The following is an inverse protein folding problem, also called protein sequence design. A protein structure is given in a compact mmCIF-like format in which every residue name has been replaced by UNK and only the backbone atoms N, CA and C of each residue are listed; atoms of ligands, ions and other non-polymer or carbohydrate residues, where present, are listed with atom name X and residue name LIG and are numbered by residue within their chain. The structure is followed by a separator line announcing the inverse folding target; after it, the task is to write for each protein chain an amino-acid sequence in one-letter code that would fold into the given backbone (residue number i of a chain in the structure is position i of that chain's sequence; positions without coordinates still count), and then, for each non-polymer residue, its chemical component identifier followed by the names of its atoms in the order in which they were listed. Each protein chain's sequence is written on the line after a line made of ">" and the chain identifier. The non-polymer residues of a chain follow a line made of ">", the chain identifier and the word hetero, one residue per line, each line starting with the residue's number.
data_IF_186190349862
#
_entry.id   IF_186190349862
#
_cell.length_a   1.000
_cell.length_b   1.000
_cell.length_c   1.000
_cell.angle_alpha   90.00
_cell.angle_beta   90.00
_cell.angle_gamma   90.00
#
_symmetry.space_group_name_H-M   'P 1'
#
loop_
_entity.id
_entity.type
_entity.pdbx_description
1 polymer ?
#
# COMPACT_ATOMS: atom_id res chain seq x y z
N UNK A 1 -23.12 6.73 4.03
CA UNK A 1 -22.77 5.16 3.79
C UNK A 1 -21.38 5.28 4.56
N UNK A 2 -21.48 4.55 5.76
CA UNK A 2 -20.16 4.27 6.54
C UNK A 2 -20.31 2.91 6.53
N UNK A 3 -19.09 2.57 5.93
CA UNK A 3 -18.55 0.99 5.26
C UNK A 3 -17.54 0.51 7.08
N UNK A 4 -18.25 -0.24 7.58
CA UNK A 4 -17.08 -0.76 8.98
C UNK A 4 -16.13 -1.75 8.57
N UNK A 5 -14.99 -1.55 9.01
CA UNK A 5 -13.61 -2.62 8.97
C UNK A 5 -13.91 -3.91 9.34
N UNK A 6 -14.16 -4.68 8.08
CA UNK A 6 -13.95 -6.00 8.22
C UNK A 6 -12.78 -6.28 9.14
N UNK A 7 -12.48 -7.27 9.71
CA UNK A 7 -11.36 -8.12 10.04
C UNK A 7 -10.63 -9.31 9.04
N UNK A 8 -11.15 -9.07 7.93
CA UNK A 8 -10.53 -10.33 7.11
C UNK A 8 -9.51 -9.84 6.14
N UNK A 9 -9.05 -8.68 5.85
CA UNK A 9 -8.28 -7.57 5.32
C UNK A 9 -6.84 -7.82 5.81
N UNK A 10 -5.92 -7.82 5.49
CA UNK A 10 -4.30 -7.65 5.73
C UNK A 10 -4.51 -5.65 5.76
N UNK A 11 -3.20 -5.42 6.28
CA UNK A 11 -3.31 -3.71 6.45
C UNK A 11 -2.61 -3.50 5.30
N UNK A 12 -1.92 -4.50 4.69
CA UNK A 12 -1.82 -4.03 3.05
C UNK A 12 -3.10 -3.79 2.24
N UNK A 13 -4.34 -4.22 2.39
CA UNK A 13 -5.12 -3.65 1.81
C UNK A 13 -5.50 -2.34 1.67
N UNK A 14 -5.33 -1.45 2.79
CA UNK A 14 -5.06 0.24 2.96
C UNK A 14 -4.18 0.28 1.82
N UNK A 15 -3.43 -0.21 1.66
CA UNK A 15 -2.08 0.38 0.69
C UNK A 15 -2.87 -0.24 -0.63
N UNK A 16 -3.43 -1.03 -1.31
CA UNK A 16 -3.55 -1.51 -1.72
C UNK A 16 -4.91 -0.32 -2.34
N UNK A 17 -5.88 -0.06 -2.03
CA UNK A 17 -6.77 0.85 -2.15
C UNK A 17 -6.46 2.26 -2.04
N UNK A 18 -5.08 3.03 -1.53
CA UNK A 18 -4.55 4.27 -1.35
C UNK A 18 -4.00 4.51 -3.12
N UNK A 19 -3.51 3.59 -3.65
CA UNK A 19 -2.23 2.74 -4.54
C UNK A 19 -3.62 3.38 -5.84
N UNK A 20 -4.98 3.06 -5.85
CA UNK A 20 -6.08 3.80 -6.66
C UNK A 20 -6.65 2.11 -6.26
N UNK A 21 -6.63 1.51 -5.80
CA UNK A 21 -7.16 -0.28 -5.86
C UNK A 21 -6.75 -1.76 -6.55
N UNK A 22 -6.88 -2.75 -6.72
CA UNK A 22 -6.83 -4.33 -7.34
C UNK A 22 -6.38 -3.43 -8.61
N UNK A 23 -7.37 -3.07 -9.17
CA UNK A 23 -7.50 -3.02 -10.70
C UNK A 23 -6.16 -2.03 -11.55
N UNK A 24 -5.89 -0.88 -10.76
CA UNK A 24 -5.06 0.08 -11.19
C UNK A 24 -4.00 -0.16 -11.06
N UNK A 25 -3.26 -0.95 -9.26
CA UNK A 25 -2.32 -1.32 -8.98
C UNK A 25 -2.24 -2.73 -9.96
N UNK A 26 -2.90 -3.54 -10.41
CA UNK A 26 -2.01 -4.74 -11.43
C UNK A 26 -2.13 -3.88 -12.85
N UNK A 27 -2.48 -3.08 -13.06
CA UNK A 27 -1.98 -1.98 -14.47
C UNK A 27 -0.74 -1.91 -14.31
N UNK A 28 -0.33 -0.60 -13.00
CA UNK A 28 0.90 -0.06 -12.74
C UNK A 28 1.78 -1.30 -12.77
N UNK A 29 1.41 -2.37 -12.23
CA UNK A 29 2.42 -3.87 -12.15
C UNK A 29 3.06 -4.49 -13.31
N UNK A 30 2.26 -4.02 -14.35
CA UNK A 30 1.94 -4.71 -15.82
C UNK A 30 1.67 -5.95 -15.78
N UNK A 31 0.69 -6.27 -14.63
CA UNK A 31 0.27 -7.59 -14.84
C UNK A 31 -1.13 -8.04 -16.30
N UNK A 32 -0.77 -8.80 -16.60
CA UNK A 32 -2.13 -9.09 -17.49
C UNK A 32 -3.56 -9.20 -17.28
N UNK A 33 -4.12 -8.74 -18.20
CA UNK A 33 -5.64 -8.54 -17.32
C UNK A 33 -6.50 -9.53 -17.69
N UNK A 34 -7.32 -10.14 -17.06
CA UNK A 34 -8.12 -9.95 -15.70
C UNK A 34 -7.29 -10.75 -14.15
N UNK A 35 -6.23 -11.49 -14.82
CA UNK A 35 -5.60 -12.30 -14.18
C UNK A 35 -5.32 -11.77 -13.01
N UNK A 36 -3.91 -10.55 -13.31
CA UNK A 36 -3.74 -9.26 -12.33
C UNK A 36 -3.89 -8.84 -11.78
N UNK A 37 -5.85 -8.37 -11.73
CA UNK A 37 -6.56 -7.91 -11.10
C UNK A 37 -6.80 -8.91 -9.75
N UNK A 38 -7.21 -9.91 -9.80
CA UNK A 38 -7.05 -11.14 -9.05
C UNK A 38 -6.39 -11.49 -7.87
N UNK A 39 -4.92 -11.50 -8.78
CA UNK A 39 -3.75 -11.75 -8.02
C UNK A 39 -3.52 -10.51 -7.07
N UNK A 40 -4.18 -8.67 -7.07
CA UNK A 40 -3.82 -8.48 -6.09
C UNK A 40 -5.26 -7.88 -5.74
N UNK A 41 -6.16 -8.77 -5.74
CA UNK A 41 -7.41 -8.57 -4.80
C UNK A 41 -6.89 -9.98 -3.76
N UNK A 42 -6.42 -10.57 -4.13
CA UNK A 42 -6.08 -11.59 -2.89
C UNK A 42 -5.06 -11.02 -2.14
N UNK A 43 -3.92 -10.37 -2.85
CA UNK A 43 -2.72 -9.50 -1.79
C UNK A 43 -3.68 -8.82 -0.07
N UNK A 44 -4.66 -8.21 -0.68
CA UNK A 44 -5.72 -7.79 0.08
C UNK A 44 -6.01 -8.64 1.50
N UNK A 45 -6.03 -10.01 1.15
CA UNK A 45 -6.44 -10.88 2.57
C UNK A 45 -5.04 -11.76 2.92
N UNK A 46 -3.81 -11.55 1.95
CA UNK A 46 -2.90 -12.48 2.23
C UNK A 46 -1.61 -11.30 2.93
N UNK A 47 -1.31 -10.03 2.13
CA UNK A 47 -0.40 -9.24 2.39
C UNK A 47 -0.18 -9.11 1.01
N UNK A 48 0.45 -8.10 0.58
CA UNK A 48 1.47 -7.69 -0.24
C UNK A 48 2.89 -8.58 -0.80
N UNK A 49 3.66 -9.19 -1.27
CA UNK A 49 4.45 -9.68 -1.37
C UNK A 49 5.46 -9.23 -1.16
N UNK A 50 6.70 -9.23 -0.34
CA UNK A 50 7.78 -8.40 -0.19
C UNK A 50 8.83 -8.11 -1.31
N UNK A 51 8.84 -9.15 -2.09
CA UNK A 51 9.58 -8.95 -3.43
C UNK A 51 8.79 -8.10 -4.19
N UNK A 52 7.16 -7.89 -4.67
CA UNK A 52 7.13 -7.14 -5.20
C UNK A 52 7.01 -5.63 -4.73
N UNK A 53 7.41 -5.21 -3.26
CA UNK A 53 7.84 -3.97 -2.74
C UNK A 53 9.31 -3.69 -3.41
N UNK A 54 9.90 -4.86 -2.81
CA UNK A 54 11.49 -4.36 -3.05
C UNK A 54 11.77 -4.28 -4.95
N UNK A 55 10.79 -4.89 -5.82
CA UNK A 55 10.67 -4.86 -7.37
C UNK A 55 10.17 -3.66 -7.73
N UNK A 56 9.45 -2.77 -6.94
CA UNK A 56 8.22 -1.27 -7.77
C UNK A 56 8.81 -0.55 -6.33
N UNK A 57 9.71 -0.10 -6.20
CA UNK A 57 9.80 0.99 -5.09
C UNK A 57 8.87 2.52 -5.87
N UNK A 58 9.12 2.29 -6.86
CA UNK A 58 8.65 3.72 -7.80
C UNK A 58 7.10 3.22 -7.81
N UNK A 59 6.39 2.28 -7.62
CA UNK A 59 5.50 2.33 -6.78
C UNK A 59 4.39 2.01 -5.37
N UNK A 60 5.46 1.46 -4.50
CA UNK A 60 5.16 1.18 -3.16
C UNK A 60 5.67 2.01 -2.24
N UNK A 61 6.55 3.24 -3.07
CA UNK A 61 7.46 4.13 -1.82
C UNK A 61 8.85 3.22 -1.93
N UNK A 62 10.32 3.63 -1.45
CA UNK A 62 11.30 3.36 -0.69
C UNK A 62 10.81 2.97 0.40
N UNK A 63 11.07 1.70 1.14
CA UNK A 63 11.26 1.24 2.47
C UNK A 63 12.07 2.32 3.36
N UNK A 64 11.94 4.00 3.39
CA UNK A 64 12.63 4.49 4.11
C UNK A 64 12.46 3.90 5.69
N UNK A 65 13.33 3.47 6.22
CA UNK A 65 13.89 2.94 7.17
C UNK A 65 14.19 4.39 7.77
N UNK A 66 13.22 5.20 8.37
CA UNK A 66 13.27 6.65 8.23
C UNK A 66 13.50 6.52 10.20
N UNK A 67 14.54 6.96 10.37
CA UNK A 67 14.93 6.64 12.34
C UNK A 67 14.79 7.18 12.73
N UNK A 68 13.59 8.40 12.16
CA UNK A 68 13.47 9.74 12.74
C UNK A 68 12.06 9.77 12.54
N UNK A 69 11.54 9.26 12.41
CA UNK A 69 9.66 9.51 12.70
C UNK A 69 9.12 9.68 14.08
N UNK A 70 10.26 9.13 15.01
CA UNK A 70 10.08 9.18 16.26
C UNK A 70 10.50 11.04 16.45
N UNK A 71 11.28 11.83 15.28
CA UNK A 71 11.14 13.35 16.25
C UNK A 71 9.68 14.09 15.21
N UNK A 72 8.86 13.93 16.81
CA UNK A 72 7.98 15.01 16.85
C UNK A 72 8.55 16.19 17.64
N UNK A 73 9.06 17.36 16.26
CA UNK A 73 9.43 18.28 16.37
C UNK A 73 8.85 19.32 17.32
N UNK A 74 9.06 20.12 18.40
CA UNK A 74 8.40 20.68 19.37
C UNK A 74 7.76 21.81 18.23
N UNK A 75 6.55 22.55 18.80
CA UNK A 75 6.07 23.44 17.81
C UNK A 75 6.86 24.19 17.38
N UNK A 76 7.62 25.22 16.89
CA UNK A 76 7.87 26.04 15.96
C UNK A 76 6.94 27.10 16.44
N UNK A 77 7.33 27.98 17.30
CA UNK A 77 6.68 29.11 18.01
C UNK A 77 7.44 30.23 17.56
N UNK A 78 6.85 30.57 16.32
CA UNK A 78 7.38 31.96 15.77
C UNK A 78 7.25 33.32 16.42
N UNK A 79 7.97 34.21 16.86
CA UNK A 79 7.55 35.21 18.14
C UNK A 79 7.24 36.39 17.12
#
# INVERSE_FOLDING_TARGET
>A
MTTSPSPLYHDDASVIEALGGPAELARKLGFELPRGVQRVQNWKYRGIPEIERLRRPDIFGAVVDDPDADRIGPPVEVA
#
